data_IF_600854070933
#
_entry.id   IF_600854070933
#
_cell.length_a   1.000
_cell.length_b   1.000
_cell.length_c   1.000
_cell.angle_alpha   90.00
_cell.angle_beta   90.00
_cell.angle_gamma   90.00
#
_symmetry.space_group_name_H-M   'P 1'
#
loop_
_entity.id
_entity.type
_entity.pdbx_description
1 polymer ?
#
# COMPACT_ATOMS: atom_id res chain seq x y z
N UNK A 1 -4.21 -17.50 15.37
CA UNK A 1 -4.78 -17.07 14.40
C UNK A 1 -4.72 -14.97 14.78
N UNK A 2 -4.61 -14.33 15.90
CA UNK A 2 -4.87 -12.93 16.04
C UNK A 2 -3.44 -12.60 16.13
N UNK A 3 -2.58 -12.92 16.86
CA UNK A 3 -1.09 -12.12 17.05
C UNK A 3 -0.44 -12.20 15.50
N UNK A 4 -0.80 -12.46 14.45
CA UNK A 4 -0.06 -12.60 12.90
C UNK A 4 -1.31 -11.58 12.09
N UNK A 5 -2.25 -11.18 12.54
CA UNK A 5 -2.96 -10.13 12.04
C UNK A 5 -2.78 -9.12 12.63
N UNK A 6 -2.30 -8.86 13.99
CA UNK A 6 -1.47 -7.75 14.36
C UNK A 6 0.05 -7.13 14.02
N UNK A 7 0.65 -7.96 13.99
CA UNK A 7 2.17 -7.93 13.20
C UNK A 7 2.14 -7.51 11.91
N UNK A 8 1.01 -8.04 10.84
CA UNK A 8 0.86 -7.58 9.65
C UNK A 8 0.20 -6.26 9.93
N UNK A 9 -0.60 -5.66 10.95
CA UNK A 9 -1.20 -4.44 10.95
C UNK A 9 -0.23 -3.28 11.35
N UNK A 10 0.70 -3.83 12.37
CA UNK A 10 1.16 -2.86 12.85
C UNK A 10 2.79 -3.07 11.68
N UNK A 11 3.05 -3.84 10.90
CA UNK A 11 4.10 -3.68 9.84
C UNK A 11 3.20 -2.95 8.78
N UNK A 12 2.13 -2.88 8.40
CA UNK A 12 1.44 -1.86 7.21
C UNK A 12 1.48 -0.65 7.87
N UNK A 13 1.29 -0.08 8.90
CA UNK A 13 1.02 0.86 9.56
C UNK A 13 2.28 1.23 9.68
N UNK A 14 3.42 1.18 10.97
CA UNK A 14 4.86 1.54 10.78
C UNK A 14 5.53 1.90 9.44
N UNK A 15 5.86 0.91 8.38
CA UNK A 15 5.41 1.05 7.28
C UNK A 15 4.67 2.79 6.14
N UNK A 16 3.35 2.82 6.12
CA UNK A 16 3.02 3.98 5.87
C UNK A 16 3.51 5.19 6.74
N UNK A 17 3.38 5.11 8.11
CA UNK A 17 3.93 6.03 8.86
C UNK A 17 5.61 6.46 8.24
N UNK A 18 6.24 5.86 7.97
CA UNK A 18 7.78 5.53 7.17
C UNK A 18 7.91 6.33 5.73
N UNK A 19 6.42 6.34 5.35
CA UNK A 19 6.74 6.60 4.01
C UNK A 19 6.19 8.69 4.21
N UNK A 20 5.28 8.77 5.31
CA UNK A 20 4.65 10.26 5.21
C UNK A 20 6.14 10.85 5.72
N UNK A 21 6.67 9.99 6.70
CA UNK A 21 7.52 11.00 7.23
C UNK A 21 8.87 11.24 6.14
N UNK A 22 9.17 10.31 5.31
CA UNK A 22 10.12 10.60 4.17
C UNK A 22 9.63 11.45 3.46
N UNK A 23 8.29 11.68 2.65
CA UNK A 23 7.74 12.54 1.83
C UNK A 23 7.88 13.93 2.70
N UNK A 24 7.42 14.00 3.53
CA UNK A 24 7.45 15.43 4.66
C UNK A 24 8.75 16.18 4.39
N UNK A 25 10.24 14.98 5.32
CA UNK A 25 10.98 15.43 5.46
C UNK A 25 11.87 15.43 4.25
N UNK A 26 11.69 14.75 3.03
CA UNK A 26 12.75 14.82 1.70
C UNK A 26 12.62 16.08 1.64
N UNK A 27 12.03 17.30 1.60
CA UNK A 27 12.86 18.58 1.04
C UNK A 27 13.87 19.22 1.87
N UNK A 28 13.89 18.50 3.00
CA UNK A 28 14.82 18.94 4.56
C UNK A 28 16.18 18.22 4.31
N UNK A 29 16.35 17.31 3.55
CA UNK A 29 17.70 16.79 3.69
C UNK A 29 18.54 16.31 2.02
N UNK A 30 17.04 16.09 1.03
CA UNK A 30 17.55 15.60 -0.38
C UNK A 30 17.06 17.35 -1.40
N UNK A 31 18.39 17.08 -2.10
CA UNK A 31 18.84 17.91 -2.76
C UNK A 31 17.57 17.53 -4.27
N UNK A 32 17.34 16.84 -4.56
CA UNK A 32 16.55 16.16 -5.45
C UNK A 32 17.30 15.82 -6.61
N UNK A 33 18.32 15.13 -5.85
CA UNK A 33 19.10 14.26 -7.05
C UNK A 33 18.87 12.72 -7.59
N UNK A 34 18.53 12.63 -8.21
CA UNK A 34 18.27 10.94 -8.35
C UNK A 34 18.83 9.68 -7.66
N UNK A 35 19.45 9.82 -7.12
CA UNK A 35 19.76 8.87 -5.69
C UNK A 35 19.30 9.30 -4.76
N UNK A 36 18.57 8.37 -4.53
CA UNK A 36 17.63 8.78 -3.20
C UNK A 36 17.48 7.16 -2.31
N UNK A 37 18.35 7.41 -1.57
CA UNK A 37 18.60 6.33 -0.56
C UNK A 37 17.88 5.61 -0.07
N UNK A 38 17.38 6.36 1.03
CA UNK A 38 16.16 6.17 1.80
C UNK A 38 15.08 5.48 1.33
N UNK A 39 14.78 6.23 -0.04
CA UNK A 39 13.73 5.71 -0.46
C UNK A 39 13.98 4.52 -1.30
N UNK A 40 14.73 4.26 -2.09
CA UNK A 40 15.33 2.80 -2.28
C UNK A 40 14.97 1.99 -1.24
N UNK A 41 15.44 1.93 -0.03
CA UNK A 41 14.93 1.17 1.20
C UNK A 41 13.51 1.11 1.61
N UNK A 42 12.96 2.01 1.53
CA UNK A 42 11.54 2.37 1.84
C UNK A 42 10.51 1.58 0.67
N UNK A 43 10.97 1.60 -0.65
CA UNK A 43 10.49 1.09 -1.87
C UNK A 43 10.07 -0.59 -1.61
N UNK A 44 11.18 -1.42 -0.95
CA UNK A 44 10.94 -2.44 -0.50
C UNK A 44 10.10 -3.04 0.48
N UNK A 45 10.12 -2.28 1.54
CA UNK A 45 8.79 -2.46 2.71
C UNK A 45 7.69 -2.11 1.89
N UNK A 46 7.47 -0.96 1.35
CA UNK A 46 6.44 -0.96 0.99
C UNK A 46 5.74 -1.96 -0.13
N UNK A 47 6.83 -2.90 -1.41
CA UNK A 47 6.41 -4.06 -1.54
C UNK A 47 5.68 -4.79 -0.81
N UNK A 48 6.17 -5.44 -0.18
CA UNK A 48 6.13 -6.33 1.18
C UNK A 48 4.74 -5.77 1.29
N UNK A 49 4.40 -4.64 1.88
CA UNK A 49 2.93 -3.95 2.28
C UNK A 49 2.09 -4.24 1.37
N UNK A 50 2.45 -4.03 -0.13
CA UNK A 50 1.53 -3.99 -1.14
C UNK A 50 0.85 -5.41 -1.51
N UNK A 51 2.03 -6.36 -1.33
CA UNK A 51 1.44 -8.21 -1.09
C UNK A 51 0.78 -8.16 -0.09
N UNK A 52 0.94 -8.26 1.36
CA UNK A 52 0.24 -8.35 2.56
C UNK A 52 -1.43 -7.78 2.05
N UNK A 53 -1.44 -6.47 2.19
CA UNK A 53 -2.37 -5.71 1.27
C UNK A 53 -3.46 -6.54 0.33
N UNK A 54 -2.70 -7.12 -0.87
CA UNK A 54 -3.79 -7.79 -2.02
C UNK A 54 -4.24 -9.31 -1.26
N UNK A 55 -3.25 -10.23 -0.22
CA UNK A 55 -3.45 -10.90 0.32
C UNK A 55 -4.90 -11.17 1.52
N UNK A 56 -4.74 -10.17 2.02
CA UNK A 56 -5.48 -9.75 3.37
C UNK A 56 -6.87 -9.29 2.42
N UNK A 57 -6.70 -8.81 1.34
CA UNK A 57 -7.92 -8.54 0.52
C UNK A 57 -8.68 -9.71 -0.58
N UNK A 58 -7.88 -9.90 -0.90
CA UNK A 58 -8.23 -11.96 -1.06
C UNK A 58 -9.35 -12.50 0.12
N UNK A 59 -8.59 -13.04 1.20
CA UNK A 59 -9.00 -13.54 1.93
C UNK A 59 -10.18 -12.65 2.50
N UNK A 60 -10.53 -11.57 2.85
CA UNK A 60 -11.57 -10.72 3.02
C UNK A 60 -13.04 -11.12 2.01
N UNK A 61 -12.53 -11.15 0.74
CA UNK A 61 -13.35 -11.55 -0.50
C UNK A 61 -13.64 -12.27 0.16
N UNK A 62 -13.07 -13.75 -0.09
CA UNK A 62 -13.42 -15.43 0.06
C UNK A 62 -14.49 -15.70 1.35
N UNK A 63 -14.32 -14.35 2.57
CA UNK A 63 -14.77 -14.48 3.81
C UNK A 63 -16.52 -14.13 3.57
N UNK A 64 -16.59 -13.31 2.43
CA UNK A 64 -18.18 -12.02 2.26
C UNK A 64 -18.30 -13.02 1.24
N UNK A 65 -17.89 -13.99 -0.07
CA UNK A 65 -18.63 -14.71 -0.57
C UNK A 65 -19.20 -15.93 -0.13
N UNK A 66 -18.74 -16.35 0.97
CA UNK A 66 -19.53 -17.29 1.79
C UNK A 66 -20.70 -17.11 2.82
N UNK A 67 -20.95 -15.94 3.10
CA UNK A 67 -22.59 -14.97 3.48
C UNK A 67 -22.90 -14.24 3.27
N UNK A 68 -24.59 -14.58 3.61
CA UNK A 68 -25.49 -13.42 3.16
C UNK A 68 -24.98 -12.35 4.03
N UNK A 69 -24.47 -11.42 3.09
CA UNK A 69 -23.73 -10.21 3.31
C UNK A 69 -24.91 -9.02 2.84
N UNK A 70 -25.35 -8.19 3.47
CA UNK A 70 -25.90 -6.66 2.93
C UNK A 70 -25.08 -6.11 1.91
N UNK A 71 -25.82 -5.97 0.86
CA UNK A 71 -25.24 -5.07 -0.83
C UNK A 71 -24.77 -3.76 -0.30
N UNK A 72 -24.80 -3.22 0.53
CA UNK A 72 -24.08 -2.02 1.41
C UNK A 72 -22.72 -2.61 2.16
N UNK A 73 -23.03 -3.64 2.94
CA UNK A 73 -21.76 -4.15 3.31
C UNK A 73 -20.92 -4.63 2.16
N UNK A 74 -21.30 -5.09 1.09
CA UNK A 74 -20.61 -5.60 0.12
C UNK A 74 -20.10 -5.03 -0.72
N UNK A 75 -20.75 -3.38 -1.32
CA UNK A 75 -20.16 -2.49 -1.84
C UNK A 75 -18.97 -1.62 -1.01
N UNK A 76 -19.71 -1.39 0.07
CA UNK A 76 -18.06 -0.44 0.87
C UNK A 76 -16.74 -1.43 1.01
N UNK A 77 -17.40 -3.07 1.44
CA UNK A 77 -16.22 -3.96 1.67
C UNK A 77 -15.89 -4.73 0.20
N UNK A 78 -16.49 -3.93 -1.31
CA UNK A 78 -15.88 -4.27 -2.64
C UNK A 78 -14.79 -2.75 -2.93
N UNK A 79 -15.23 -1.87 -2.89
CA UNK A 79 -15.06 -0.82 -3.24
C UNK A 79 -13.86 0.10 -2.53
N UNK A 80 -13.75 -0.10 -1.54
CA UNK A 80 -12.75 0.36 -0.67
C UNK A 80 -11.59 -0.68 -0.09
N UNK A 81 -12.14 -1.77 -0.47
CA UNK A 81 -10.95 -2.63 0.16
C UNK A 81 -10.30 -4.19 -1.11
N UNK A 82 -10.60 -4.02 -1.95
CA UNK A 82 -9.91 -5.40 -2.68
C UNK A 82 -9.88 -4.80 -3.68
N UNK A 83 -10.56 -3.25 -4.32
CA UNK A 83 -10.17 -2.78 -5.52
C UNK A 83 -8.97 -1.77 -5.72
N UNK A 84 -9.09 -1.23 -4.12
CA UNK A 84 -8.13 -0.32 -4.18
C UNK A 84 -6.21 -0.66 -3.66
N UNK A 85 -5.91 -1.91 -3.25
CA UNK A 85 -4.84 -2.63 -3.19
C UNK A 85 -4.26 -3.55 -4.30
N UNK A 86 -5.46 -4.00 -5.58
CA UNK A 86 -5.00 -4.03 -6.57
C UNK A 86 -4.82 -3.03 -8.33
N UNK A 87 -5.29 -1.89 -7.73
CA UNK A 87 -5.00 -0.85 -8.19
C UNK A 87 -3.25 -0.33 -7.76
N UNK A 88 -3.24 -0.13 -6.42
CA UNK A 88 -2.05 -0.06 -5.85
C UNK A 88 -1.06 -0.73 -6.05
N UNK A 89 -0.95 -2.10 -6.34
CA UNK A 89 -0.14 -3.28 -7.00
C UNK A 89 0.46 -2.61 -8.50
N UNK A 90 -0.76 -2.91 -9.39
CA UNK A 90 -0.94 -2.64 -10.57
C UNK A 90 0.22 -1.50 -10.75
N UNK A 91 0.40 -0.24 -10.04
CA UNK A 91 0.46 1.15 -10.23
C UNK A 91 2.23 0.71 -9.86
N UNK A 92 2.29 0.61 -8.73
CA UNK A 92 3.28 0.33 -8.21
C UNK A 92 4.54 -0.77 -8.30
N UNK A 93 3.82 -2.11 -9.12
CA UNK A 93 4.47 -3.10 -9.90
C UNK A 93 5.27 -2.35 -11.21
N UNK A 94 4.18 -1.64 -11.85
CA UNK A 94 4.50 -0.44 -13.56
C UNK A 94 5.69 -0.31 -12.96
N UNK A 95 5.55 0.62 -11.91
CA UNK A 95 7.17 1.59 -11.53
C UNK A 95 8.01 0.81 -11.63
N UNK A 96 7.96 -0.61 -10.49
CA UNK A 96 9.44 -1.26 -10.67
C UNK A 96 9.92 -1.65 -11.79
N UNK A 97 8.65 -1.80 -13.09
CA UNK A 97 9.62 -2.60 -14.65
C UNK A 97 9.78 -1.60 -14.96
N UNK A 98 9.33 -0.23 -15.17
CA UNK A 98 10.29 1.51 -15.27
C UNK A 98 11.64 1.35 -14.42
N UNK A 99 11.92 1.04 -13.44
CA UNK A 99 13.45 1.09 -12.83
C UNK A 99 13.89 -0.10 -12.89
N UNK A 100 13.60 -1.53 -13.58
CA UNK A 100 14.49 -2.38 -13.31
C UNK A 100 15.01 -2.28 -15.24
N UNK A 101 14.17 -1.32 -16.32
CA UNK A 101 14.26 -1.45 -17.52
C UNK A 101 15.68 -0.13 -18.38
N UNK A 102 17.08 -0.34 -18.43
CA UNK A 102 17.74 0.45 -18.90
C UNK A 102 17.69 1.16 -19.94
N UNK A 103 16.63 1.09 -20.54
CA UNK A 103 16.34 1.76 -21.80
C UNK A 103 15.12 2.84 -21.57
N UNK A 104 14.61 2.60 -20.92
CA UNK A 104 13.44 3.45 -20.43
C UNK A 104 13.73 5.01 -19.98
N UNK A 105 14.81 5.36 -19.45
CA UNK A 105 15.09 7.03 -19.25
C UNK A 105 15.75 7.40 -20.33
N UNK A 106 14.52 7.93 -21.39
CA UNK A 106 14.51 8.94 -22.37
C UNK A 106 13.36 9.78 -21.16
N UNK A 107 13.56 10.95 -22.03
CA UNK A 107 13.28 12.27 -21.10
C UNK A 107 11.72 12.31 -20.52
N UNK A 108 11.11 11.89 -20.95
CA UNK A 108 9.28 11.58 -20.51
C UNK A 108 9.03 10.94 -18.76
N UNK A 109 10.27 9.96 -19.15
CA UNK A 109 10.55 9.10 -17.80
C UNK A 109 10.76 9.81 -16.59
N UNK A 110 11.73 11.16 -16.51
CA UNK A 110 11.99 11.70 -15.38
C UNK A 110 10.77 12.80 -14.95
N UNK A 111 9.87 12.81 -16.10
CA UNK A 111 8.83 13.54 -15.47
C UNK A 111 7.74 13.32 -14.90
N UNK A 112 7.38 11.80 -15.05
CA UNK A 112 6.42 10.69 -14.96
C UNK A 112 6.72 10.64 -13.27
N UNK A 113 8.37 10.15 -13.07
CA UNK A 113 8.77 10.72 -11.42
C UNK A 113 8.15 11.30 -10.80
N UNK A 114 8.27 12.72 -10.89
CA UNK A 114 7.82 13.82 -9.77
C UNK A 114 6.13 13.32 -9.59
N UNK A 115 5.52 13.10 -10.31
CA UNK A 115 3.93 13.34 -10.28
C UNK A 115 3.47 11.62 -10.01
N UNK A 116 4.12 10.99 -10.49
CA UNK A 116 3.55 8.99 -10.19
C UNK A 116 3.99 8.63 -9.13
N UNK A 117 5.04 9.17 -8.17
CA UNK A 117 5.89 8.69 -7.57
C UNK A 117 5.02 8.77 -6.31
N UNK A 118 5.14 10.66 -5.93
CA UNK A 118 3.95 10.82 -4.85
C UNK A 118 2.52 9.82 -4.82
N UNK A 119 1.67 9.89 -5.92
CA UNK A 119 0.84 9.71 -6.69
C UNK A 119 0.35 7.90 -5.48
N UNK A 120 1.72 7.14 -6.04
CA UNK A 120 1.68 5.59 -5.73
C UNK A 120 2.37 5.94 -4.20
N UNK A 121 3.12 6.64 -3.56
CA UNK A 121 3.22 6.75 -2.27
C UNK A 121 2.09 7.10 -1.08
N UNK A 122 1.19 7.91 -1.75
CA UNK A 122 -0.30 8.09 -0.83
C UNK A 122 -0.64 7.65 -1.00
N UNK A 123 -1.26 6.65 -2.46
CA UNK A 123 -2.23 5.71 -2.24
C UNK A 123 -1.61 4.36 -1.57
N UNK A 124 -0.45 4.14 -1.26
CA UNK A 124 0.28 2.89 -0.39
C UNK A 124 0.24 3.56 1.09
N UNK A 125 -0.12 4.52 1.46
CA UNK A 125 -0.48 5.22 2.49
C UNK A 125 -1.65 4.46 3.05
N UNK A 126 -2.63 5.41 2.14
CA UNK A 126 -4.16 5.01 2.40
C UNK A 126 -4.35 3.81 2.51
N UNK A 127 -3.94 2.51 1.73
CA UNK A 127 -4.15 1.39 1.42
C UNK A 127 -3.87 1.05 2.50
N UNK A 128 -2.91 0.64 3.31
CA UNK A 128 -1.66 0.41 4.46
C UNK A 128 -2.59 0.36 5.46
N UNK A 129 -3.13 1.46 6.00
CA UNK A 129 -3.64 2.69 7.17
C UNK A 129 -4.90 2.09 7.08
N UNK A 130 -5.69 1.97 6.13
CA UNK A 130 -7.18 0.97 5.71
C UNK A 130 -7.01 -0.37 6.06
N UNK A 131 -6.04 -1.10 5.56
CA UNK A 131 -6.17 -2.69 5.81
C UNK A 131 -5.74 -2.58 7.10
N UNK A 132 -4.21 -2.00 7.39
CA UNK A 132 -3.95 -2.25 9.19
C UNK A 132 -5.13 -2.09 10.02
N UNK A 133 -5.87 -0.84 10.16
CA UNK A 133 -7.44 -0.53 10.63
C UNK A 133 -8.06 -1.86 10.52
N UNK A 134 -8.24 -2.42 9.96
CA UNK A 134 -9.25 -3.55 9.76
C UNK A 134 -8.84 -4.58 10.42
N UNK A 135 -7.25 -5.19 10.55
CA UNK A 135 -6.98 -6.40 10.61
C UNK A 135 -7.34 -5.74 12.21
N UNK A 136 -6.31 -4.67 12.75
CA UNK A 136 -7.09 -4.18 14.10
C UNK A 136 -8.14 -4.17 14.79
N UNK A 137 -9.00 -3.66 13.67
CA UNK A 137 -11.19 -4.02 14.32
C UNK A 137 -11.22 -5.61 14.51
N UNK A 138 -10.84 -6.16 13.70
CA UNK A 138 -11.38 -7.98 13.16
C UNK A 138 -10.97 -8.57 14.78
N UNK A 139 -10.61 -8.05 16.15
CA UNK A 139 -10.29 -8.37 17.27
C UNK A 139 -11.15 -8.32 18.35
N UNK A 140 -12.45 -7.57 18.03
CA UNK A 140 -12.94 -6.64 18.88
C UNK A 140 -14.56 -7.07 18.86
N UNK A 141 -15.20 -7.86 17.73
CA UNK A 141 -16.33 -8.59 18.14
C UNK A 141 -16.55 -9.67 18.81
N UNK A 142 -15.26 -10.49 19.00
CA UNK A 142 -15.43 -11.60 19.47
C UNK A 142 -16.37 -11.54 20.72
N UNK A 143 -16.51 -10.70 21.34
CA UNK A 143 -17.35 -9.97 23.07
C UNK A 143 -18.79 -9.95 23.21
N UNK A 144 -19.73 -10.47 22.19
CA UNK A 144 -21.35 -10.28 21.68
C UNK A 144 -21.83 -11.09 21.61
#
# INVERSE_FOLDING_TARGET
MDIAKRIVAAYLVATAVAVVLNFILTPAYHDGSPEYPVWRILNWFMAAGVLMALVVSYLRRRTLRSGEVSTLQYLGASTMAPSSPIVLAMLFFWEWFWTLNPDSETGDAITSHTVYFPIVDALFVVVAIATGRYLWKGNGDSDG
#
